data_IF_809101056999
#
_entry.id   IF_809101056999
#
_cell.length_a   1.000
_cell.length_b   1.000
_cell.length_c   1.000
_cell.angle_alpha   90.00
_cell.angle_beta   90.00
_cell.angle_gamma   90.00
#
_symmetry.space_group_name_H-M   'P 1'
#
loop_
_entity.id
_entity.type
_entity.pdbx_description
1 polymer ?
#
# COMPACT_ATOMS: atom_id res chain seq x y z
N UNK A 1 -5.74 -19.62 10.60
CA UNK A 1 -4.69 -18.68 10.42
C UNK A 1 -5.51 -17.64 9.53
N UNK A 2 -5.17 -16.40 10.23
CA UNK A 2 -6.28 -15.43 9.23
C UNK A 2 -5.38 -14.90 8.33
N UNK A 3 -5.60 -14.94 6.78
CA UNK A 3 -4.44 -14.59 6.30
C UNK A 3 -5.01 -13.13 5.78
N UNK A 4 -3.77 -12.12 6.38
CA UNK A 4 -4.26 -10.52 6.39
C UNK A 4 -4.12 -10.44 4.33
N UNK A 5 -5.27 -9.72 4.39
CA UNK A 5 -4.98 -9.21 2.66
C UNK A 5 -4.70 -7.48 2.88
N UNK A 6 -3.63 -7.46 1.66
CA UNK A 6 -3.27 -5.98 1.66
C UNK A 6 -3.21 -5.65 0.33
N UNK A 7 -3.12 -4.29 0.19
CA UNK A 7 -2.62 -3.60 -1.22
C UNK A 7 -1.27 -2.45 -1.24
N UNK A 8 -0.65 -2.69 -2.08
CA UNK A 8 0.25 -1.97 -2.07
C UNK A 8 0.01 -0.87 -3.05
N UNK A 9 0.04 0.05 -3.19
CA UNK A 9 0.08 1.34 -3.60
C UNK A 9 1.19 2.20 -4.22
N UNK A 10 2.20 1.87 -4.00
CA UNK A 10 3.74 1.90 -4.37
C UNK A 10 4.94 1.12 -3.95
N UNK A 11 6.08 1.65 -4.47
CA UNK A 11 7.43 1.39 -3.41
C UNK A 11 8.88 1.65 -3.88
N UNK A 12 9.14 2.46 -3.04
CA UNK A 12 10.38 3.44 -3.47
C UNK A 12 11.95 3.32 -3.10
N UNK A 13 13.12 3.82 -3.20
CA UNK A 13 13.94 3.94 -3.16
C UNK A 13 14.04 4.86 -1.65
N UNK A 14 13.52 5.68 -2.40
CA UNK A 14 13.66 7.32 -1.65
C UNK A 14 11.85 7.15 -0.44
N UNK A 15 12.60 7.31 0.91
CA UNK A 15 11.61 7.14 2.40
C UNK A 15 10.72 8.03 1.80
N UNK A 16 11.65 9.65 1.22
CA UNK A 16 10.48 11.00 1.39
C UNK A 16 9.69 10.45 0.66
N UNK A 17 9.62 9.78 -0.60
CA UNK A 17 8.46 9.81 -2.13
C UNK A 17 7.67 8.71 -0.93
N UNK A 18 7.43 7.68 -0.58
CA UNK A 18 6.58 6.89 0.52
C UNK A 18 6.24 7.09 1.41
N UNK A 19 6.27 8.66 1.64
CA UNK A 19 5.69 9.53 2.80
C UNK A 19 5.09 9.94 2.03
N UNK A 20 4.95 11.00 1.11
CA UNK A 20 4.53 11.62 0.31
C UNK A 20 3.49 11.09 -0.54
N UNK A 21 3.49 9.66 -0.82
CA UNK A 21 2.38 8.23 -1.04
C UNK A 21 1.47 8.13 0.37
N UNK A 22 2.48 7.67 1.13
CA UNK A 22 1.43 8.18 2.92
C UNK A 22 0.65 8.93 3.05
N UNK A 23 0.68 10.45 2.79
CA UNK A 23 0.07 11.70 2.80
C UNK A 23 -0.93 11.73 1.76
N UNK A 24 -0.81 11.32 0.56
CA UNK A 24 -2.13 11.31 -0.24
C UNK A 24 -2.74 10.44 0.01
N UNK A 25 -2.53 9.38 0.37
CA UNK A 25 -3.41 8.29 0.52
C UNK A 25 -4.25 8.85 1.75
N UNK A 26 -3.64 9.52 3.03
CA UNK A 26 -4.20 9.74 4.14
C UNK A 26 -5.36 10.84 3.88
N UNK A 27 -5.15 11.60 2.98
CA UNK A 27 -6.26 13.01 2.73
C UNK A 27 -7.39 11.92 2.31
N UNK A 28 -7.72 10.60 1.69
CA UNK A 28 -8.78 9.54 1.69
C UNK A 28 -9.15 8.85 2.39
N UNK A 29 -8.86 9.53 3.76
CA UNK A 29 -9.29 8.25 5.29
C UNK A 29 -9.03 7.02 4.91
N UNK A 30 -8.00 6.83 4.24
CA UNK A 30 -7.20 5.84 4.25
C UNK A 30 -6.10 5.61 5.29
N UNK A 31 -6.29 4.08 6.07
CA UNK A 31 -4.27 4.02 6.98
C UNK A 31 -3.18 3.60 6.69
N UNK A 32 -2.73 4.03 5.38
CA UNK A 32 -1.22 3.49 4.83
C UNK A 32 -0.33 3.08 6.13
N UNK A 33 0.37 2.17 5.63
CA UNK A 33 1.78 1.83 6.52
C UNK A 33 3.15 1.82 5.33
N UNK A 34 3.87 2.16 5.98
CA UNK A 34 5.39 1.86 5.34
C UNK A 34 5.84 0.79 5.94
N UNK A 35 6.40 -0.19 5.05
CA UNK A 35 6.81 -0.81 5.33
C UNK A 35 8.49 -1.13 4.65
N UNK A 36 9.61 -1.30 5.53
CA UNK A 36 11.04 -1.04 4.71
C UNK A 36 11.45 -2.64 4.66
N UNK A 37 11.89 -3.25 3.19
CA UNK A 37 12.63 -4.26 3.24
C UNK A 37 13.60 -3.74 2.39
N UNK A 38 15.15 -4.86 2.80
CA UNK A 38 16.02 -4.32 2.29
C UNK A 38 16.43 -5.68 1.26
N UNK A 39 16.42 -5.40 -0.11
CA UNK A 39 16.80 -6.30 -1.03
C UNK A 39 18.04 -6.53 -1.48
N UNK A 40 18.89 -7.03 -1.53
CA UNK A 40 20.29 -7.55 -1.91
C UNK A 40 21.23 -7.22 -1.00
N UNK A 41 21.10 -6.80 0.02
CA UNK A 41 21.86 -6.45 1.52
C UNK A 41 21.87 -4.85 1.19
N UNK A 42 21.68 -4.16 0.36
CA UNK A 42 22.21 -2.91 0.34
C UNK A 42 20.98 -1.67 -0.20
N UNK A 43 20.10 -2.36 -0.93
CA UNK A 43 18.88 -1.49 -1.04
C UNK A 43 17.81 -1.26 -0.35
N UNK A 44 17.50 -0.64 0.44
CA UNK A 44 16.16 -0.51 1.03
C UNK A 44 14.99 -0.12 0.00
N UNK A 45 14.21 -1.19 0.18
CA UNK A 45 12.84 -0.37 -0.20
C UNK A 45 11.84 -0.44 0.62
N UNK A 46 11.07 1.27 0.15
CA UNK A 46 10.40 1.17 1.05
C UNK A 46 8.52 1.26 0.32
N UNK A 47 7.88 0.09 0.52
CA UNK A 47 6.83 -0.55 0.54
C UNK A 47 5.55 0.43 1.12
N UNK A 48 4.49 0.98 0.17
CA UNK A 48 3.31 2.30 1.00
C UNK A 48 2.15 0.80 0.90
N UNK A 49 1.69 0.56 1.77
CA UNK A 49 0.66 -0.36 2.11
C UNK A 49 -0.50 -0.24 2.65
N UNK A 50 -1.77 -0.17 2.59
CA UNK A 50 -3.12 -0.40 3.03
C UNK A 50 -3.75 -2.06 3.43
N UNK A 51 -4.16 -1.86 5.12
CA UNK A 51 -4.55 -3.07 5.48
C UNK A 51 -4.23 -3.29 6.91
N UNK A 52 -4.40 -4.63 7.43
CA UNK A 52 -4.57 -5.31 6.39
C UNK A 52 -6.48 -5.34 6.79
N UNK A 53 -7.11 -6.19 5.44
CA UNK A 53 -8.28 -6.18 5.21
C UNK A 53 -8.67 -7.85 5.30
N UNK A 54 -10.10 -7.76 6.23
CA UNK A 54 -10.86 -9.07 6.54
C UNK A 54 -11.66 -9.82 5.32
N UNK A 55 -11.85 -8.70 4.59
CA UNK A 55 -12.56 -9.37 3.52
C UNK A 55 -11.95 -8.60 2.05
N UNK A 56 -12.60 -9.84 1.11
CA UNK A 56 -12.55 -9.31 -0.53
C UNK A 56 -12.87 -8.53 -0.89
N UNK A 57 -14.19 -7.95 -0.21
CA UNK A 57 -15.30 -7.05 -0.53
C UNK A 57 -14.58 -5.71 0.04
N UNK A 58 -14.05 -5.55 1.31
CA UNK A 58 -13.33 -4.26 1.34
C UNK A 58 -11.94 -4.23 0.73
N UNK A 59 -11.24 -4.93 0.21
CA UNK A 59 -10.31 -4.86 -1.09
C UNK A 59 -10.74 -4.25 -2.43
N UNK A 60 -12.04 -4.83 -3.02
CA UNK A 60 -12.63 -4.35 -4.28
C UNK A 60 -13.14 -2.64 -3.79
N UNK A 61 -14.00 -2.36 -2.64
CA UNK A 61 -14.40 -1.35 -1.94
C UNK A 61 -12.41 0.15 -2.36
N UNK A 62 -11.88 -0.70 -1.94
CA UNK A 62 -10.87 0.32 -1.66
C UNK A 62 -9.95 0.51 -3.07
N UNK A 63 -9.71 -0.78 -3.75
CA UNK A 63 -9.39 -0.93 -5.09
C UNK A 63 -9.63 0.22 -6.19
N UNK A 64 -11.71 0.16 -5.94
CA UNK A 64 -12.18 0.77 -7.22
C UNK A 64 -11.97 2.98 -6.31
N UNK A 65 -11.97 3.15 -4.95
CA UNK A 65 -11.74 4.38 -4.40
C UNK A 65 -10.25 4.58 -4.85
N UNK A 66 -8.94 4.21 -5.07
CA UNK A 66 -7.56 4.20 -5.20
C UNK A 66 -7.68 4.44 -7.04
N UNK A 67 -8.76 3.63 -7.75
CA UNK A 67 -8.93 3.69 -9.43
C UNK A 67 -9.83 4.86 -9.92
N UNK A 68 -10.86 5.56 -8.79
CA UNK A 68 -11.21 6.61 -8.98
C UNK A 68 -10.48 8.01 -8.74
N UNK A 69 -9.55 8.22 -7.47
CA UNK A 69 -8.81 8.86 -7.39
C UNK A 69 -7.50 8.76 -8.12
N UNK A 70 -7.36 7.88 -8.98
CA UNK A 70 -6.29 8.05 -10.51
C UNK A 70 -5.22 7.12 -9.56
N UNK A 71 -5.20 6.62 -8.14
CA UNK A 71 -3.67 5.77 -8.21
C UNK A 71 -4.60 4.29 -9.24
N UNK A 72 -3.97 4.01 -10.28
CA UNK A 72 -4.01 2.99 -10.98
C UNK A 72 -2.71 1.77 -10.80
N UNK A 73 -1.90 1.80 -10.32
CA UNK A 73 -0.63 1.77 -10.42
C UNK A 73 -0.28 0.69 -8.65
N UNK A 74 -1.77 -0.14 -8.39
CA UNK A 74 -1.08 -0.91 -7.01
C UNK A 74 -1.53 -2.48 -7.09
N UNK A 75 -1.18 -3.16 -6.42
CA UNK A 75 -0.80 -4.78 -5.98
C UNK A 75 -1.62 -5.30 -5.01
N UNK A 76 -2.29 -6.40 -4.84
CA UNK A 76 -3.19 -6.89 -4.14
C UNK A 76 -2.19 -7.96 -3.85
N UNK A 77 -2.01 -8.64 -2.74
CA UNK A 77 -1.53 -9.49 -2.07
C UNK A 77 -1.90 -10.06 -0.80
N UNK A 78 -1.45 -11.59 -0.78
CA UNK A 78 -2.41 -12.20 0.74
C UNK A 78 -1.15 -13.23 1.67
N UNK A 79 -1.15 -12.69 2.79
CA UNK A 79 0.13 -12.92 3.31
C UNK A 79 -0.98 -13.94 4.86
#
# INVERSE_FOLDING_TARGET
ESRGCYIQVGKYRDIENAFNMMRALKKYYLTPSIRQASHGGTTVMHSVRLGPFQSSQELEAVGKLLNSKGFKDYWVFYR
#
